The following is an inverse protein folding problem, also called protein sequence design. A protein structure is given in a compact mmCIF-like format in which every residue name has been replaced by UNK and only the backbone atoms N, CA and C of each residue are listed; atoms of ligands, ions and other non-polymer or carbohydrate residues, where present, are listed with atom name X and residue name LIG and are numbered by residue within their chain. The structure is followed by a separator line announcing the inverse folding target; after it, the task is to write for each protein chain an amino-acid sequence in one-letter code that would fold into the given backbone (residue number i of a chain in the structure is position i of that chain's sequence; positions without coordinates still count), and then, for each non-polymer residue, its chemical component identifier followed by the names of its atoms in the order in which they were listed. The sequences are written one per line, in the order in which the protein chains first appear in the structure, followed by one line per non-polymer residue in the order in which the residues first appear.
data_IF_760894727042
#
_entry.id   IF_760894727042
#
_cell.length_a   1.000
_cell.length_b   1.000
_cell.length_c   1.000
_cell.angle_alpha   90.00
_cell.angle_beta   90.00
_cell.angle_gamma   90.00
#
_symmetry.space_group_name_H-M   'P 1'
#
loop_
_entity.id
_entity.type
_entity.pdbx_description
1 polymer ?
#
# COMPACT_ATOMS: atom_id res chain seq x y z
N UNK A 1 33.17 10.27 -7.90
CA UNK A 1 32.04 10.16 -7.40
C UNK A 1 31.64 10.71 -6.59
N UNK A 2 30.09 11.05 -5.90
CA UNK A 2 29.58 12.00 -4.82
C UNK A 2 30.31 11.38 -3.63
N UNK A 3 30.95 12.05 -2.59
CA UNK A 3 31.34 11.90 -1.41
C UNK A 3 29.78 11.48 -0.59
N UNK A 4 29.07 10.76 -0.17
CA UNK A 4 28.05 10.40 0.46
C UNK A 4 28.86 10.72 1.96
N UNK A 5 28.66 12.14 2.53
CA UNK A 5 29.17 12.52 3.86
C UNK A 5 27.87 11.65 4.88
N UNK A 6 28.52 10.83 5.89
CA UNK A 6 27.46 10.52 6.75
C UNK A 6 27.05 11.04 7.40
N UNK A 7 25.84 11.21 7.79
CA UNK A 7 25.23 12.67 8.73
C UNK A 7 25.43 12.49 9.80
N UNK A 8 25.96 14.05 10.67
CA UNK A 8 26.68 13.81 11.82
C UNK A 8 25.28 13.48 13.11
N UNK A 9 25.73 12.50 13.50
CA UNK A 9 24.63 12.01 14.42
C UNK A 9 23.73 12.73 15.02
N UNK A 10 24.12 14.26 15.19
CA UNK A 10 22.68 15.78 16.19
C UNK A 10 21.64 15.40 14.77
N UNK A 11 21.99 15.00 13.75
CA UNK A 11 20.78 15.03 12.69
C UNK A 11 19.98 13.83 12.56
N UNK A 12 20.11 12.76 13.60
CA UNK A 12 19.83 11.59 13.78
C UNK A 12 18.63 11.41 14.87
N UNK A 13 17.84 11.83 14.61
CA UNK A 13 16.62 11.40 15.81
C UNK A 13 15.98 10.31 15.63
N UNK A 14 16.55 9.11 16.50
CA UNK A 14 16.03 8.06 16.89
C UNK A 14 14.28 8.17 17.29
N UNK A 15 12.95 8.53 16.60
CA UNK A 15 11.62 7.92 17.04
C UNK A 15 11.60 6.55 17.64
N UNK A 16 11.78 6.59 18.83
CA UNK A 16 11.17 5.53 19.97
C UNK A 16 9.50 5.68 20.45
N UNK A 17 8.53 5.00 19.80
CA UNK A 17 7.49 5.21 20.47
C UNK A 17 7.27 4.40 21.59
N UNK A 18 6.76 4.34 23.23
CA UNK A 18 6.43 3.51 24.19
C UNK A 18 5.00 2.86 23.45
N UNK A 19 5.01 1.47 23.96
CA UNK A 19 3.84 0.46 23.51
C UNK A 19 2.15 1.03 23.12
N UNK A 20 2.00 1.92 24.32
CA UNK A 20 0.70 2.40 23.60
C UNK A 20 0.82 3.71 22.77
N UNK A 21 1.96 4.54 22.82
CA UNK A 21 1.77 5.52 21.96
C UNK A 21 2.17 5.32 20.24
N UNK A 22 2.99 3.57 20.48
CA UNK A 22 3.19 3.52 19.47
C UNK A 22 1.86 2.71 18.57
N UNK A 23 0.84 2.18 19.11
CA UNK A 23 -0.36 1.98 18.56
C UNK A 23 -1.02 2.96 17.88
N UNK A 24 -1.29 4.32 18.59
CA UNK A 24 -1.80 5.27 18.42
C UNK A 24 -1.23 6.19 17.01
N UNK A 25 0.22 6.01 16.86
CA UNK A 25 1.11 6.61 15.82
C UNK A 25 0.79 5.36 14.50
N UNK A 26 0.72 3.89 14.71
CA UNK A 26 0.47 2.99 13.26
C UNK A 26 -0.70 3.85 13.15
N UNK A 27 -2.01 3.59 14.14
CA UNK A 27 -3.06 3.85 13.48
C UNK A 27 -3.63 4.93 13.08
N UNK A 28 -2.78 5.64 13.32
CA UNK A 28 -2.92 6.98 12.34
C UNK A 28 -2.01 6.84 10.95
N UNK A 29 -0.45 6.96 11.16
CA UNK A 29 -0.26 5.75 9.72
C UNK A 29 -1.26 5.46 8.63
N UNK A 30 -1.67 4.05 9.45
CA UNK A 30 -2.52 3.14 8.76
C UNK A 30 -3.76 4.11 8.13
N UNK A 31 -4.60 5.30 8.71
CA UNK A 31 -5.35 5.90 8.37
C UNK A 31 -4.97 7.08 7.34
N UNK A 32 -3.87 7.57 7.21
CA UNK A 32 -3.37 8.14 5.99
C UNK A 32 -2.98 7.32 5.04
N UNK A 33 -2.34 5.88 4.86
CA UNK A 33 -2.02 5.50 3.88
C UNK A 33 -3.56 4.68 3.26
N UNK A 34 -4.56 4.49 4.03
CA UNK A 34 -5.88 4.57 3.57
C UNK A 34 -6.40 5.46 2.96
N UNK A 35 -6.19 6.68 3.33
CA UNK A 35 -6.99 8.01 2.58
C UNK A 35 -6.11 7.98 1.00
N UNK A 36 -5.10 7.89 1.27
CA UNK A 36 -3.89 8.28 0.43
C UNK A 36 -4.89 7.03 -1.25
N UNK A 37 -4.89 5.49 -0.66
CA UNK A 37 -5.52 4.75 -1.28
C UNK A 37 -6.93 5.17 -1.82
N UNK A 38 -7.68 5.55 -1.21
CA UNK A 38 -9.02 5.56 -1.59
C UNK A 38 -8.98 6.68 -2.77
N UNK A 39 -8.02 7.84 -2.19
CA UNK A 39 -7.79 9.27 -3.26
C UNK A 39 -7.93 8.50 -4.49
N UNK A 40 -6.31 7.84 -4.60
CA UNK A 40 -6.21 7.04 -5.62
C UNK A 40 -6.93 6.11 -6.74
N UNK A 41 -7.91 5.37 -6.00
CA UNK A 41 -8.76 4.63 -6.17
C UNK A 41 -9.91 5.48 -6.85
N UNK A 42 -10.13 6.56 -6.25
CA UNK A 42 -11.50 8.08 -6.89
C UNK A 42 -10.98 8.20 -8.16
N UNK A 43 -9.53 8.86 -8.46
CA UNK A 43 -8.99 9.25 -9.54
C UNK A 43 -8.72 7.99 -10.75
N UNK A 44 -8.94 7.10 -10.56
CA UNK A 44 -9.07 6.11 -11.10
C UNK A 44 -10.60 5.63 -11.44
N UNK A 45 -11.70 5.71 -11.07
CA UNK A 45 -12.67 6.17 -11.05
C UNK A 45 -13.32 7.33 -11.90
N UNK A 46 -12.65 8.78 -12.05
CA UNK A 46 -12.74 9.27 -12.93
C UNK A 46 -11.83 9.31 -13.75
N UNK A 47 -11.26 8.48 -14.41
CA UNK A 47 -10.04 8.21 -15.35
C UNK A 47 -8.90 8.98 -15.65
N UNK A 48 -8.15 9.47 -14.39
CA UNK A 48 -7.20 10.52 -14.29
C UNK A 48 -6.20 9.36 -14.22
N UNK A 49 -6.02 8.36 -14.21
CA UNK A 49 -5.42 6.97 -13.46
C UNK A 49 -5.45 5.94 -14.27
N UNK A 50 -4.88 5.73 -15.63
CA UNK A 50 -4.89 4.19 -15.67
C UNK A 50 -4.64 3.05 -14.80
N UNK A 51 -5.25 2.01 -15.16
CA UNK A 51 -5.59 0.97 -14.41
C UNK A 51 -4.14 -0.03 -14.79
N UNK A 52 -3.02 -0.02 -15.58
CA UNK A 52 -2.08 -0.73 -15.87
C UNK A 52 -0.90 -0.50 -14.80
N UNK A 53 -0.90 -0.35 -14.08
CA UNK A 53 0.14 -0.23 -12.81
C UNK A 53 -0.50 -0.98 -11.31
N UNK A 54 -2.16 -1.95 -11.66
CA UNK A 54 -2.25 -2.71 -10.56
C UNK A 54 -1.16 -3.63 -10.14
N UNK A 55 -0.60 -4.09 -8.87
CA UNK A 55 0.67 -4.78 -8.92
C UNK A 55 0.09 -6.39 -9.08
N UNK A 56 0.65 -7.19 -9.93
CA UNK A 56 -0.46 -8.53 -10.27
C UNK A 56 0.68 -9.33 -9.22
N UNK A 57 0.22 -10.88 -9.01
CA UNK A 57 0.89 -11.55 -8.00
C UNK A 57 2.35 -11.44 -8.03
N UNK A 58 3.14 -11.55 -9.18
CA UNK A 58 4.10 -11.25 -9.78
C UNK A 58 4.99 -10.22 -8.83
N UNK A 59 4.15 -9.13 -9.14
CA UNK A 59 4.70 -7.87 -8.82
C UNK A 59 5.14 -7.55 -7.01
N UNK A 60 3.95 -7.94 -6.87
CA UNK A 60 3.33 -8.52 -5.41
C UNK A 60 5.19 -9.49 -4.32
N UNK A 61 4.83 -10.58 -5.19
CA UNK A 61 6.16 -11.59 -4.97
C UNK A 61 7.79 -10.58 -4.97
N UNK A 62 7.56 -9.69 -5.87
CA UNK A 62 9.10 -9.10 -6.60
C UNK A 62 9.15 -8.21 -4.93
N UNK A 63 8.47 -7.20 -4.82
CA UNK A 63 7.98 -6.22 -4.13
C UNK A 63 8.32 -6.80 -2.36
N UNK A 64 8.12 -7.72 -1.78
CA UNK A 64 7.98 -8.96 -1.08
C UNK A 64 9.56 -8.87 -0.78
N UNK A 65 10.00 -9.69 -2.11
CA UNK A 65 11.80 -10.08 -1.75
C UNK A 65 12.55 -8.64 -1.08
N UNK A 66 12.14 -7.77 -2.19
CA UNK A 66 12.98 -6.11 -2.57
C UNK A 66 12.88 -5.95 -0.91
N UNK A 67 11.77 -5.65 -0.13
CA UNK A 67 11.90 -4.85 1.15
C UNK A 67 12.51 -5.89 1.99
N UNK A 68 12.27 -7.29 1.71
CA UNK A 68 12.77 -7.73 2.40
C UNK A 68 14.24 -7.72 2.86
N UNK A 69 15.09 -7.59 1.36
CA UNK A 69 16.33 -7.16 1.45
C UNK A 69 16.94 -5.42 1.73
N UNK A 70 15.88 -4.82 2.25
CA UNK A 70 15.84 -3.58 3.29
C UNK A 70 15.69 -3.78 4.44
N UNK A 71 15.43 -4.90 4.96
CA UNK A 71 15.11 -4.93 6.32
C UNK A 71 13.67 -5.36 6.39
N UNK A 72 13.35 -5.90 7.75
CA UNK A 72 11.81 -6.07 8.59
C UNK A 72 11.48 -4.94 8.47
N UNK A 73 12.13 -3.84 8.92
CA UNK A 73 10.68 -2.89 8.95
C UNK A 73 10.43 -2.26 8.14
N UNK A 74 11.10 -2.44 6.71
CA UNK A 74 10.45 -2.04 5.11
C UNK A 74 10.03 -3.23 4.75
N UNK A 75 9.96 -4.44 4.94
CA UNK A 75 9.12 -5.53 4.58
C UNK A 75 7.76 -5.98 5.18
N UNK A 76 7.25 -5.34 6.69
CA UNK A 76 6.34 -4.95 7.57
C UNK A 76 5.99 -3.87 6.86
N UNK A 77 6.36 -2.95 6.58
CA UNK A 77 5.55 -1.63 5.48
C UNK A 77 5.06 -2.00 4.58
N UNK A 78 5.62 -3.20 3.85
CA UNK A 78 5.26 -3.71 2.15
C UNK A 78 4.10 -4.18 2.46
N UNK A 79 4.03 -5.39 3.30
CA UNK A 79 2.77 -5.56 3.52
C UNK A 79 1.63 -5.31 4.79
N UNK A 80 1.77 -4.05 5.05
CA UNK A 80 0.43 -3.30 5.66
C UNK A 80 0.41 -2.63 4.48
N UNK A 81 0.96 -2.00 3.74
CA UNK A 81 0.58 -1.46 2.23
C UNK A 81 -0.53 -2.27 1.90
N UNK A 82 0.03 -3.85 1.64
CA UNK A 82 -0.60 -4.94 0.54
C UNK A 82 -2.04 -4.65 1.28
N UNK A 83 -2.27 -5.35 2.54
CA UNK A 83 -2.87 -5.16 3.91
C UNK A 83 -4.26 -4.01 3.44
N UNK A 84 -3.70 -2.86 3.33
CA UNK A 84 -4.36 -1.66 3.18
C UNK A 84 -5.50 -1.80 1.95
N UNK A 85 -4.54 -2.25 1.03
CA UNK A 85 -5.08 -1.95 -0.47
C UNK A 85 -5.97 -3.19 -0.57
N UNK A 86 -5.52 -4.47 -0.42
CA UNK A 86 -6.45 -5.32 -0.14
C UNK A 86 -8.03 -5.69 0.52
N UNK A 87 -8.12 -4.61 2.06
CA UNK A 87 -8.58 -4.06 2.70
C UNK A 87 -10.00 -3.32 2.23
N UNK A 88 -9.57 -2.60 1.75
CA UNK A 88 -10.35 -1.19 0.76
C UNK A 88 -10.86 -1.74 -0.80
N UNK A 89 -9.89 -2.95 -1.23
CA UNK A 89 -10.60 -3.32 -2.35
C UNK A 89 -11.66 -4.30 -2.05
N UNK A 90 -11.70 -5.01 -0.69
CA UNK A 90 -12.37 -5.90 -0.69
C UNK A 90 -13.73 -4.88 0.48
N UNK A 91 -13.81 -4.03 0.93
CA UNK A 91 -15.17 -3.03 1.12
C UNK A 91 -15.29 -2.06 0.36
N UNK A 92 -14.70 -1.84 -1.00
CA UNK A 92 -15.62 -1.36 -2.09
C UNK A 92 -15.65 -2.46 -3.62
N UNK A 93 -17.43 -2.25 -2.84
CA UNK A 93 -18.02 -2.94 -4.64
C UNK A 93 -17.37 -2.70 -5.59
N UNK A 94 -16.23 -3.28 -6.15
CA UNK A 94 -15.88 -2.83 -7.49
C UNK A 94 -16.41 -3.42 -8.32
N UNK A 95 -17.74 -3.10 -9.18
CA UNK A 95 -18.65 -3.49 -10.69
C UNK A 95 -18.17 -4.83 -11.25
N UNK A 96 -16.69 -4.30 -11.60
CA UNK A 96 -15.71 -4.76 -12.52
C UNK A 96 -15.42 -6.07 -12.53
N UNK A 97 -15.79 -6.80 -11.88
CA UNK A 97 -16.01 -8.44 -11.85
C UNK A 97 -17.35 -8.98 -11.65
N UNK A 98 -18.19 -8.18 -12.29
CA UNK A 98 -19.72 -9.37 -12.76
C UNK A 98 -19.45 -9.71 -14.28
N UNK A 99 -18.21 -10.05 -15.05
CA UNK A 99 -18.09 -11.10 -16.11
C UNK A 99 -18.41 -12.11 -16.30
N UNK A 100 -19.97 -12.48 -15.68
CA UNK A 100 -20.13 -13.75 -15.25
C UNK A 100 -22.08 -14.08 -14.95
N UNK A 101 -22.48 -12.72 -14.99
CA UNK A 101 -23.87 -12.87 -14.44
C UNK A 101 -25.45 -12.46 -15.38
N UNK A 102 -24.76 -12.34 -16.39
CA UNK A 102 -25.80 -12.24 -17.38
C UNK A 102 -25.41 -13.08 -19.16
N UNK A 103 -25.50 -13.93 -19.08
CA UNK A 103 -25.48 -15.26 -19.94
C UNK A 103 -26.76 -15.75 -19.72
N UNK A 104 -27.92 -15.25 -19.98
CA UNK A 104 -28.96 -15.66 -20.33
C UNK A 104 -29.30 -15.70 -21.52
N UNK A 105 -28.85 -16.53 -23.02
CA UNK A 105 -29.58 -16.58 -23.37
C UNK A 105 -31.00 -17.28 -23.20
N UNK A 106 -31.90 -16.36 -23.52
CA UNK A 106 -33.53 -16.72 -23.72
C UNK A 106 -33.35 -17.40 -24.99
N UNK A 107 -33.90 -18.30 -25.24
CA UNK A 107 -34.67 -18.33 -27.00
C UNK A 107 -33.79 -19.12 -27.49
#
# INVERSE_FOLDING_TARGET
MPKIIPLPDEYKTVRQYGPFSAILEATDKTWQLMKLTVSMLGKLITGDVKLNNLSGPISIAQGAGMSAEFGGIYYLMFLALISVNLGIINLFPLPVLDGGASAVPGD
#
